data_IF_197791886131
#
_entry.id   IF_197791886131
#
_cell.length_a   1.000
_cell.length_b   1.000
_cell.length_c   1.000
_cell.angle_alpha   90.00
_cell.angle_beta   90.00
_cell.angle_gamma   90.00
#
_symmetry.space_group_name_H-M   'P 1'
#
loop_
_entity.id
_entity.type
_entity.pdbx_description
1 polymer ?
#
# COMPACT_ATOMS: atom_id res chain seq x y z
N UNK A 1 21.76 2.45 -5.44
CA UNK A 1 20.93 3.42 -5.94
C UNK A 1 21.69 3.42 -7.65
N UNK A 2 20.44 3.66 -8.09
CA UNK A 2 20.67 3.94 -9.70
C UNK A 2 21.31 4.61 -9.99
N UNK A 3 22.40 4.80 -11.08
CA UNK A 3 23.70 5.77 -11.21
C UNK A 3 23.21 7.23 -12.26
N UNK A 4 22.08 6.36 -13.31
CA UNK A 4 21.73 7.48 -14.07
C UNK A 4 20.48 7.02 -14.91
N UNK A 5 19.95 7.57 -15.79
CA UNK A 5 18.34 7.61 -16.60
C UNK A 5 19.43 6.97 -17.75
N UNK A 6 20.43 7.13 -18.29
CA UNK A 6 21.20 5.84 -19.13
C UNK A 6 21.55 4.45 -18.68
N UNK A 7 21.71 4.11 -17.43
CA UNK A 7 21.59 3.32 -17.01
C UNK A 7 20.51 1.86 -16.94
N UNK A 8 19.18 3.02 -16.72
CA UNK A 8 17.81 2.28 -16.81
C UNK A 8 17.84 2.27 -18.38
N UNK A 9 17.60 2.48 -19.01
CA UNK A 9 17.43 2.41 -20.43
C UNK A 9 18.10 1.49 -21.29
N UNK A 10 19.40 1.28 -20.66
CA UNK A 10 20.43 0.16 -21.15
C UNK A 10 19.82 -1.62 -20.96
N UNK A 11 19.39 -0.72 -19.34
CA UNK A 11 18.65 -2.33 -18.66
C UNK A 11 17.79 -2.57 -19.02
N UNK A 12 17.23 -1.61 -19.36
CA UNK A 12 15.20 -1.95 -20.52
C UNK A 12 15.32 -2.60 -21.35
N UNK A 13 16.22 -1.91 -22.21
CA UNK A 13 16.54 -2.56 -23.62
C UNK A 13 17.04 -4.12 -23.73
N UNK A 14 18.26 -4.11 -22.70
CA UNK A 14 18.18 -5.61 -22.98
C UNK A 14 17.39 -6.81 -22.01
N UNK A 15 16.85 -6.10 -21.40
CA UNK A 15 15.32 -7.08 -20.68
C UNK A 15 14.15 -7.30 -21.59
N UNK A 16 14.05 -6.57 -22.66
CA UNK A 16 13.05 -6.60 -23.73
C UNK A 16 13.92 -7.34 -24.78
N UNK A 17 15.03 -7.36 -25.01
CA UNK A 17 15.89 -8.54 -26.15
C UNK A 17 15.54 -9.91 -25.47
N UNK A 18 15.80 -9.97 -23.88
CA UNK A 18 15.94 -11.20 -23.10
C UNK A 18 14.78 -11.79 -23.17
N UNK A 19 13.46 -11.12 -23.06
CA UNK A 19 12.14 -11.91 -22.92
C UNK A 19 11.39 -11.45 -24.74
N UNK A 20 12.02 -11.24 -25.79
CA UNK A 20 11.49 -11.12 -27.16
C UNK A 20 10.31 -12.33 -27.79
N UNK A 21 10.75 -13.77 -27.15
CA UNK A 21 10.38 -14.44 -27.83
C UNK A 21 9.58 -15.68 -26.60
N UNK A 22 8.84 -14.89 -25.51
CA UNK A 22 8.63 -16.02 -24.67
C UNK A 22 7.54 -14.82 -23.49
N UNK A 23 7.43 -15.35 -22.53
CA UNK A 23 6.56 -15.09 -21.13
C UNK A 23 7.52 -14.22 -20.20
N UNK A 24 7.61 -13.03 -19.69
CA UNK A 24 8.30 -12.09 -18.80
C UNK A 24 7.59 -13.25 -17.30
N UNK A 25 9.02 -13.89 -16.77
CA UNK A 25 8.16 -14.66 -15.42
C UNK A 25 7.98 -13.64 -14.04
N UNK A 26 7.34 -14.13 -13.42
CA UNK A 26 6.76 -13.24 -12.02
C UNK A 26 8.65 -13.46 -11.76
N UNK A 27 8.94 -12.32 -11.04
CA UNK A 27 10.30 -12.05 -10.50
C UNK A 27 9.83 -12.91 -8.91
N UNK A 28 11.22 -13.48 -8.29
CA UNK A 28 10.74 -14.55 -7.02
C UNK A 28 10.38 -13.08 -5.91
N UNK A 29 10.89 -12.04 -5.90
CA UNK A 29 10.89 -10.92 -5.08
C UNK A 29 9.60 -9.68 -5.03
N UNK A 30 8.83 -10.61 -6.56
CA UNK A 30 7.70 -9.41 -6.74
C UNK A 30 6.65 -10.23 -6.53
N UNK A 31 5.26 -9.48 -5.69
CA UNK A 31 4.37 -10.16 -5.32
C UNK A 31 3.50 -9.03 -4.59
N UNK A 32 2.90 -9.55 -3.63
CA UNK A 32 1.79 -8.73 -2.66
C UNK A 32 2.06 -8.17 -1.41
N UNK A 33 1.60 -7.40 -0.55
CA UNK A 33 1.66 -7.19 1.12
C UNK A 33 0.58 -6.87 1.58
N UNK A 34 -0.09 -7.91 2.33
CA UNK A 34 -1.94 -7.85 3.27
C UNK A 34 -1.36 -6.70 4.37
N UNK A 35 -2.22 -5.43 4.62
CA UNK A 35 -1.75 -4.64 5.77
C UNK A 35 -3.18 -5.72 6.60
N UNK A 36 -2.36 -6.05 7.68
CA UNK A 36 -3.67 -6.60 9.10
C UNK A 36 -3.55 -4.98 9.78
N UNK A 37 -4.50 -4.63 9.44
CA UNK A 37 -5.36 -3.45 10.66
C UNK A 37 -5.37 -3.98 12.32
N UNK A 38 -4.44 -3.17 12.75
CA UNK A 38 -4.45 -2.87 14.55
C UNK A 38 -5.73 -1.58 14.81
N UNK A 39 -6.09 -1.01 13.80
CA UNK A 39 -6.56 0.42 13.86
C UNK A 39 -6.94 0.89 12.69
N UNK A 40 -8.40 1.22 12.66
CA UNK A 40 -9.01 1.70 11.68
C UNK A 40 -10.07 3.11 12.05
N UNK A 41 -9.61 4.23 11.44
CA UNK A 41 -9.88 5.65 11.55
C UNK A 41 -10.93 6.25 10.48
N UNK A 42 -12.01 6.43 10.73
CA UNK A 42 -13.07 6.80 10.06
C UNK A 42 -13.53 8.37 10.23
N UNK A 43 -13.08 9.34 9.61
CA UNK A 43 -12.96 10.65 9.74
C UNK A 43 -14.22 11.16 8.40
N UNK A 44 -15.12 11.79 9.23
CA UNK A 44 -16.11 12.36 8.35
C UNK A 44 -16.35 13.85 8.40
N UNK A 45 -15.60 14.55 7.17
CA UNK A 45 -16.33 15.94 7.22
C UNK A 45 -17.88 16.56 8.00
N UNK A 46 -17.48 17.72 8.34
CA UNK A 46 -19.20 18.71 8.63
C UNK A 46 -18.70 19.91 8.36
N UNK A 47 -19.76 20.27 7.86
CA UNK A 47 -19.33 22.12 7.90
C UNK A 47 -19.17 22.89 8.93
N UNK A 48 -19.33 22.34 9.84
CA UNK A 48 -19.29 23.08 11.40
C UNK A 48 -18.22 23.03 11.50
N UNK A 49 -17.13 22.31 11.09
CA UNK A 49 -15.79 21.32 11.34
C UNK A 49 -15.68 20.84 12.57
N UNK A 50 -16.99 20.21 13.28
CA UNK A 50 -17.04 19.41 14.09
C UNK A 50 -16.99 17.75 13.16
N UNK A 51 -15.76 17.44 12.47
CA UNK A 51 -15.65 16.03 12.11
C UNK A 51 -16.24 15.25 13.13
N UNK A 52 -16.75 14.12 12.46
CA UNK A 52 -16.99 13.07 13.05
C UNK A 52 -15.68 11.72 13.01
N UNK A 53 -15.70 11.56 14.63
CA UNK A 53 -13.90 10.49 13.92
C UNK A 53 -14.38 9.45 14.34
N UNK A 54 -14.27 8.18 14.45
CA UNK A 54 -14.73 6.73 14.81
C UNK A 54 -13.24 6.20 14.66
N UNK A 55 -12.45 5.34 16.04
CA UNK A 55 -11.30 5.13 15.61
C UNK A 55 -11.59 3.40 16.38
N UNK A 56 -11.53 2.31 15.74
CA UNK A 56 -11.93 0.88 15.49
C UNK A 56 -10.45 0.51 15.71
N UNK A 57 -10.71 -0.50 17.36
CA UNK A 57 -9.17 -0.58 17.87
C UNK A 57 -9.19 -2.40 17.84
N UNK A 58 -8.48 -3.35 17.33
CA UNK A 58 -8.52 -4.60 17.60
C UNK A 58 -8.18 -4.90 18.80
N UNK A 59 -8.61 -5.90 19.03
CA UNK A 59 -8.52 -6.53 20.38
C UNK A 59 -7.95 -7.87 20.53
N UNK A 60 -7.24 -8.26 21.40
CA UNK A 60 -6.51 -9.82 21.64
C UNK A 60 -7.40 -10.88 21.29
N UNK A 61 -8.58 -10.89 21.56
CA UNK A 61 -9.67 -12.00 21.14
C UNK A 61 -10.08 -11.45 19.47
N UNK A 62 -9.54 -10.92 18.94
CA UNK A 62 -10.26 -10.22 17.39
C UNK A 62 -11.46 -9.56 17.47
N UNK A 63 -11.85 -9.18 18.57
CA UNK A 63 -13.02 -7.88 18.60
C UNK A 63 -12.48 -6.43 17.96
N UNK A 64 -13.25 -6.19 17.57
CA UNK A 64 -13.28 -4.13 17.67
C UNK A 64 -13.86 -3.90 18.72
N UNK A 65 -12.91 -2.69 19.45
CA UNK A 65 -14.26 -1.57 19.79
C UNK A 65 -13.47 -0.57 19.40
N UNK A 66 -14.64 0.42 19.70
CA UNK A 66 -14.77 1.43 19.18
C UNK A 66 -15.24 2.72 19.90
N UNK A 67 -14.18 3.70 19.81
CA UNK A 67 -13.94 5.18 20.08
C UNK A 67 -14.34 6.21 19.17
N UNK A 68 -15.27 7.45 19.81
CA UNK A 68 -15.81 8.61 19.24
C UNK A 68 -14.31 9.64 19.37
N UNK A 69 -13.84 9.94 18.34
CA UNK A 69 -12.50 11.15 18.92
C UNK A 69 -13.02 12.25 18.78
N UNK A 70 -12.64 13.75 19.56
CA UNK A 70 -13.19 14.77 19.90
C UNK A 70 -12.28 14.97 18.06
N UNK A 71 -13.33 16.19 17.30
CA UNK A 71 -13.32 16.80 16.27
C UNK A 71 -12.05 17.78 16.40
#
# INVERSE_FOLDING_TARGET
MISSRSVLETTLAQMRRRFEEGDVPLPSFWGGYRVQPQTIEFWQSRPDRLHDRYQYTRQTDNSWTIDRLAP
#
